data_IF_687997432518
#
_entry.id   IF_687997432518
#
_cell.length_a   1.000
_cell.length_b   1.000
_cell.length_c   1.000
_cell.angle_alpha   90.00
_cell.angle_beta   90.00
_cell.angle_gamma   90.00
#
_symmetry.space_group_name_H-M   'P 1'
#
loop_
_entity.id
_entity.type
_entity.pdbx_description
1 polymer ?
#
# COMPACT_ATOMS: atom_id res chain seq x y z
N UNK A 1 6.75 2.34 16.28
CA UNK A 1 5.74 1.19 17.17
C UNK A 1 6.70 -0.18 17.19
N UNK A 2 6.41 -1.26 18.53
CA UNK A 2 7.08 -2.36 18.12
C UNK A 2 7.42 -3.12 17.24
N UNK A 3 8.42 -3.39 16.68
CA UNK A 3 9.23 -4.03 15.11
C UNK A 3 7.83 -5.21 15.07
N UNK A 4 7.85 -6.51 15.94
CA UNK A 4 7.24 -7.48 15.89
C UNK A 4 5.80 -7.57 15.65
N UNK A 5 4.78 -6.31 16.07
CA UNK A 5 4.02 -6.19 15.85
C UNK A 5 3.63 -5.30 14.60
N UNK A 6 4.55 -4.98 13.90
CA UNK A 6 4.34 -4.70 12.67
C UNK A 6 5.18 -5.32 11.06
N UNK A 7 5.00 -6.50 11.88
CA UNK A 7 6.78 -7.24 11.29
C UNK A 7 5.99 -7.25 9.36
N UNK A 8 4.51 -7.69 9.21
CA UNK A 8 3.64 -7.21 8.19
C UNK A 8 4.15 -6.46 7.42
N UNK A 9 4.45 -4.73 7.52
CA UNK A 9 4.87 -4.23 7.00
C UNK A 9 6.77 -4.53 6.67
N UNK A 10 6.99 -5.01 6.88
CA UNK A 10 8.61 -5.01 6.87
C UNK A 10 8.51 -5.90 5.91
N UNK A 11 8.17 -7.23 6.09
CA UNK A 11 7.86 -8.54 5.15
C UNK A 11 7.61 -8.08 3.65
N UNK A 12 6.31 -7.00 3.76
CA UNK A 12 5.76 -6.55 2.70
C UNK A 12 6.70 -5.78 1.47
N UNK A 13 7.67 -5.03 2.31
CA UNK A 13 8.15 -4.06 2.03
C UNK A 13 9.45 -4.51 1.08
N UNK A 14 9.69 -5.53 2.00
CA UNK A 14 11.35 -6.68 1.15
C UNK A 14 10.56 -7.17 0.55
N UNK A 15 9.44 -7.54 0.19
CA UNK A 15 8.95 -8.48 -0.77
C UNK A 15 8.77 -7.91 -2.42
N UNK A 16 8.62 -6.48 -2.14
CA UNK A 16 8.08 -5.51 -3.36
C UNK A 16 9.49 -5.42 -3.62
N UNK A 17 10.22 -4.62 -3.02
CA UNK A 17 12.01 -4.05 -3.00
C UNK A 17 12.66 -5.06 -3.84
N UNK A 18 12.49 -6.34 -3.27
CA UNK A 18 13.08 -8.08 -4.17
C UNK A 18 14.85 -7.23 -4.24
N UNK A 19 15.49 -6.90 -3.22
CA UNK A 19 17.12 -6.34 -3.29
C UNK A 19 17.16 -5.41 -4.61
N UNK A 20 16.21 -4.99 -4.92
CA UNK A 20 16.31 -3.95 -6.53
C UNK A 20 16.37 -2.80 -5.93
N UNK A 21 15.70 -2.18 -5.02
CA UNK A 21 15.23 -1.07 -4.54
C UNK A 21 15.79 -1.19 -3.01
N UNK A 22 15.89 0.58 -2.75
CA UNK A 22 16.27 0.77 -1.09
C UNK A 22 15.08 0.83 -0.05
N UNK A 23 14.73 0.55 0.84
CA UNK A 23 13.75 1.24 2.03
C UNK A 23 13.96 1.45 3.23
N UNK A 24 13.61 1.92 3.97
CA UNK A 24 13.96 3.04 5.05
C UNK A 24 13.19 1.98 6.18
N UNK A 25 13.21 1.22 7.16
CA UNK A 25 12.30 1.61 8.36
C UNK A 25 12.37 2.93 8.96
N UNK A 26 10.99 3.80 9.14
CA UNK A 26 11.68 4.64 9.71
C UNK A 26 10.59 4.70 11.29
N UNK A 27 11.46 5.10 12.44
CA UNK A 27 10.67 4.87 13.67
C UNK A 27 10.77 6.27 14.19
N UNK A 28 9.62 6.52 15.00
CA UNK A 28 9.25 7.96 15.94
C UNK A 28 9.25 7.28 17.32
N UNK A 29 9.84 8.24 18.18
CA UNK A 29 10.00 7.74 19.56
C UNK A 29 9.33 9.40 20.00
N UNK A 30 8.83 8.96 21.24
CA UNK A 30 8.26 10.37 21.91
C UNK A 30 9.59 11.11 22.92
N UNK A 31 9.79 12.40 22.52
CA UNK A 31 10.72 13.62 23.42
C UNK A 31 11.03 13.03 24.44
N UNK A 32 9.79 13.06 24.67
CA UNK A 32 9.11 13.07 26.29
C UNK A 32 9.45 11.99 27.39
N UNK A 33 9.78 10.98 26.65
CA UNK A 33 9.61 9.42 27.25
C UNK A 33 11.44 8.95 27.01
N UNK A 34 11.62 9.79 26.00
CA UNK A 34 12.81 8.85 25.67
C UNK A 34 14.05 10.43 25.29
N UNK A 35 15.07 10.12 26.16
CA UNK A 35 16.46 10.55 25.99
C UNK A 35 16.67 10.97 24.33
N UNK A 36 17.53 11.88 24.00
CA UNK A 36 18.25 11.63 22.75
C UNK A 36 20.05 10.94 22.44
N UNK A 37 20.48 10.49 23.63
CA UNK A 37 21.88 9.40 23.76
C UNK A 37 20.43 7.88 23.45
N UNK A 38 19.50 7.79 23.72
CA UNK A 38 19.19 6.55 23.38
C UNK A 38 18.56 6.16 22.03
N UNK A 39 18.37 7.01 21.10
CA UNK A 39 18.03 7.20 20.02
C UNK A 39 19.45 6.41 19.03
N UNK A 40 20.62 6.34 18.94
CA UNK A 40 21.73 5.49 18.38
C UNK A 40 21.05 4.24 18.99
N UNK A 41 20.93 3.60 19.83
CA UNK A 41 20.84 2.44 20.59
C UNK A 41 19.51 2.03 20.44
N UNK A 42 18.40 2.46 19.71
CA UNK A 42 17.22 1.81 19.23
C UNK A 42 17.17 1.81 17.72
N UNK A 43 18.30 2.81 16.94
CA UNK A 43 18.67 2.80 15.63
C UNK A 43 19.49 1.39 15.54
N UNK A 44 20.59 1.08 16.43
CA UNK A 44 21.48 -0.37 16.28
C UNK A 44 20.78 -1.32 16.64
N UNK A 45 19.70 -1.22 17.68
CA UNK A 45 18.77 -2.36 17.83
C UNK A 45 18.25 -2.76 16.70
N UNK A 46 17.21 -2.35 16.13
CA UNK A 46 16.30 -2.19 15.30
C UNK A 46 17.32 -2.71 13.50
N UNK A 47 18.69 -2.32 13.70
CA UNK A 47 19.65 -2.44 12.72
C UNK A 47 19.94 -4.12 12.71
N UNK A 48 20.39 -4.36 14.19
CA UNK A 48 20.96 -6.08 14.45
C UNK A 48 19.34 -6.83 14.16
N UNK A 49 18.59 -6.27 14.22
CA UNK A 49 17.33 -7.15 14.44
C UNK A 49 16.89 -8.01 12.65
N UNK A 50 17.31 -6.31 12.27
CA UNK A 50 17.11 -6.93 10.33
C UNK A 50 17.60 -7.47 9.77
N UNK A 51 19.43 -7.54 10.26
CA UNK A 51 20.44 -8.45 9.66
C UNK A 51 20.35 -9.42 9.65
N UNK A 52 19.94 -10.10 11.63
CA UNK A 52 19.24 -11.17 11.83
C UNK A 52 18.69 -12.30 11.24
N UNK A 53 17.57 -11.58 10.38
CA UNK A 53 16.86 -11.82 9.70
C UNK A 53 16.85 -11.88 8.21
N UNK A 54 18.12 -11.49 7.70
CA UNK A 54 18.64 -11.37 6.79
C UNK A 54 18.57 -10.09 5.51
N UNK A 55 17.34 -9.44 6.50
CA UNK A 55 16.66 -8.16 5.69
C UNK A 55 17.27 -6.62 5.27
N UNK A 56 17.92 -6.22 4.17
CA UNK A 56 18.67 -5.46 4.15
C UNK A 56 17.77 -4.15 3.97
N UNK A 57 17.60 -3.66 4.85
CA UNK A 57 17.27 -1.84 4.76
C UNK A 57 17.85 -0.71 5.48
N UNK A 58 17.75 0.42 5.03
CA UNK A 58 17.84 1.49 6.37
C UNK A 58 17.24 1.53 7.27
N UNK A 59 17.43 2.20 8.14
CA UNK A 59 17.32 2.41 9.14
C UNK A 59 17.45 3.99 9.91
N UNK A 60 16.08 4.19 10.36
CA UNK A 60 15.60 5.82 10.71
C UNK A 60 15.10 5.92 11.99
N UNK A 61 15.36 6.12 13.02
CA UNK A 61 15.00 6.61 14.63
C UNK A 61 14.78 8.35 14.54
N UNK A 62 13.52 8.60 14.27
CA UNK A 62 13.43 10.32 14.82
C UNK A 62 13.10 10.25 16.34
N UNK A 63 13.03 11.48 17.03
CA UNK A 63 12.20 11.96 18.18
C UNK A 63 11.39 13.09 17.62
N UNK A 64 10.04 13.13 18.25
CA UNK A 64 9.08 14.23 17.90
C UNK A 64 8.29 14.69 19.29
N UNK A 65 7.36 15.64 19.29
CA UNK A 65 6.14 14.96 20.41
C UNK A 65 5.05 14.04 20.08
N UNK A 66 5.02 14.31 18.72
CA UNK A 66 4.15 13.47 18.19
C UNK A 66 4.27 12.26 17.11
N UNK A 67 3.60 11.61 16.98
CA UNK A 67 4.09 10.45 16.14
C UNK A 67 3.58 10.91 14.47
N UNK A 68 2.27 11.26 14.76
CA UNK A 68 1.68 11.90 12.99
C UNK A 68 2.83 13.29 12.82
N UNK A 69 2.77 14.13 13.63
CA UNK A 69 3.58 15.21 13.34
C UNK A 69 5.15 14.60 13.09
N UNK A 70 5.98 13.89 13.56
CA UNK A 70 7.49 13.33 13.29
C UNK A 70 7.12 12.53 12.37
N UNK A 71 6.41 11.83 11.73
CA UNK A 71 6.12 11.42 10.10
C UNK A 71 6.04 12.65 9.10
N UNK A 72 5.24 13.35 9.04
CA UNK A 72 5.41 14.85 8.66
C UNK A 72 6.87 15.48 8.38
N UNK A 73 7.27 15.48 9.54
CA UNK A 73 9.11 16.31 9.45
C UNK A 73 9.86 15.17 8.94
N UNK A 74 9.93 13.68 8.83
CA UNK A 74 10.36 13.14 8.92
C UNK A 74 10.46 13.19 6.82
N UNK A 75 9.35 12.93 6.57
CA UNK A 75 9.07 12.81 4.97
C UNK A 75 9.50 13.64 4.24
N UNK A 76 8.91 15.37 5.05
CA UNK A 76 9.67 16.69 4.10
C UNK A 76 11.26 16.52 4.50
N UNK A 77 11.71 16.14 5.21
CA UNK A 77 13.19 16.17 5.04
C UNK A 77 14.23 14.94 4.90
N UNK A 78 13.52 13.85 4.56
CA UNK A 78 14.15 12.59 4.41
C UNK A 78 14.61 12.43 3.05
N UNK A 79 15.76 12.21 2.87
CA UNK A 79 16.24 12.00 1.56
C UNK A 79 17.88 12.13 1.46
N UNK A 80 18.60 11.77 0.36
CA UNK A 80 20.15 12.48 0.32
C UNK A 80 20.38 12.74 -1.32
N UNK A 81 20.39 13.83 -1.51
CA UNK A 81 20.48 13.77 -3.22
C UNK A 81 19.30 13.68 -3.42
N UNK A 82 19.36 13.27 -5.10
CA UNK A 82 18.28 12.34 -5.55
C UNK A 82 18.07 11.10 -5.02
N UNK A 83 18.44 10.49 -3.73
CA UNK A 83 17.57 9.19 -3.62
C UNK A 83 16.83 9.46 -2.40
N UNK A 84 15.08 10.10 -2.37
CA UNK A 84 14.52 10.16 -2.14
C UNK A 84 13.52 9.03 -1.76
N UNK A 85 12.60 8.54 -1.36
CA UNK A 85 11.78 7.61 -1.13
C UNK A 85 10.41 8.31 -1.65
N UNK A 86 10.25 7.36 -2.44
CA UNK A 86 9.00 7.51 -3.36
C UNK A 86 7.53 7.06 -2.97
N UNK A 87 7.52 6.16 -2.11
CA UNK A 87 6.05 5.81 -1.53
C UNK A 87 6.15 5.26 0.02
N UNK A 88 5.43 5.33 0.79
CA UNK A 88 5.38 5.17 1.86
C UNK A 88 4.42 4.12 2.56
N UNK A 89 4.73 3.34 2.98
CA UNK A 89 4.31 2.47 3.70
C UNK A 89 3.37 2.30 4.84
N UNK A 90 2.43 2.33 5.08
CA UNK A 90 1.85 2.86 6.83
C UNK A 90 1.15 1.65 7.08
N UNK A 91 0.64 1.43 8.40
CA UNK A 91 -0.42 0.33 8.86
C UNK A 91 -1.43 1.36 9.17
N UNK A 92 -2.61 0.95 9.43
CA UNK A 92 -4.10 1.96 10.00
C UNK A 92 -3.75 2.28 11.32
N UNK A 93 -4.27 3.37 11.56
CA UNK A 93 -4.42 4.40 12.73
C UNK A 93 -5.42 3.38 12.99
N UNK A 94 -5.55 2.63 14.47
CA UNK A 94 -7.17 2.42 15.08
C UNK A 94 -7.62 2.50 15.85
N UNK A 95 -6.99 3.86 16.01
CA UNK A 95 -7.44 4.57 17.36
C UNK A 95 -8.50 6.24 16.86
N UNK A 96 -9.80 6.07 17.49
CA UNK A 96 -10.68 6.35 17.05
C UNK A 96 -10.16 8.18 16.82
N UNK A 97 -9.41 8.72 18.24
CA UNK A 97 -8.76 10.26 18.57
C UNK A 97 -8.06 10.56 17.42
N UNK A 98 -7.27 9.86 16.70
CA UNK A 98 -6.50 9.91 15.55
C UNK A 98 -6.54 10.10 14.18
N UNK A 99 -8.03 9.43 13.82
CA UNK A 99 -8.24 9.60 12.47
C UNK A 99 -8.27 11.15 11.85
N UNK A 100 -8.26 12.49 12.57
CA UNK A 100 -7.98 13.73 11.97
C UNK A 100 -6.40 13.89 11.46
N UNK A 101 -5.88 13.46 12.84
CA UNK A 101 -4.54 13.22 12.07
C UNK A 101 -3.83 13.07 11.40
N UNK A 102 -4.37 11.49 11.06
CA UNK A 102 -3.87 10.54 10.41
C UNK A 102 -4.22 10.80 8.91
N UNK A 103 -5.38 11.31 8.79
CA UNK A 103 -5.84 11.78 7.07
C UNK A 103 -4.98 13.06 6.98
N UNK A 104 -4.81 14.28 7.91
CA UNK A 104 -3.66 15.36 7.82
C UNK A 104 -2.56 14.80 7.59
N UNK A 105 -1.82 13.49 8.11
CA UNK A 105 -0.68 12.95 7.39
C UNK A 105 -0.84 12.75 6.27
N UNK A 106 -1.48 11.71 5.95
CA UNK A 106 -1.87 11.08 4.24
C UNK A 106 -2.16 12.34 3.41
N UNK A 107 -2.63 13.32 3.88
CA UNK A 107 -2.76 14.44 2.74
C UNK A 107 -1.48 15.21 2.64
N UNK A 108 -0.71 15.50 3.61
CA UNK A 108 0.67 15.79 4.02
C UNK A 108 1.67 15.25 2.88
N UNK A 109 1.77 13.82 2.82
CA UNK A 109 2.46 13.05 2.12
C UNK A 109 2.13 12.54 0.68
N UNK A 110 0.60 13.06 0.25
CA UNK A 110 0.21 13.17 -1.09
C UNK A 110 0.61 14.35 -1.93
N UNK A 111 0.30 15.54 -0.76
CA UNK A 111 0.99 17.04 -1.59
C UNK A 111 2.65 17.04 -1.38
N UNK A 112 3.45 16.21 -0.84
CA UNK A 112 4.87 15.84 -0.54
C UNK A 112 5.08 15.05 -2.57
N UNK A 113 3.81 14.77 -2.96
CA UNK A 113 4.37 14.00 -4.61
C UNK A 113 4.67 12.61 -4.22
N UNK A 114 4.47 11.82 -2.60
CA UNK A 114 4.55 10.68 -2.36
C UNK A 114 3.71 9.49 -2.44
N UNK A 115 3.55 8.68 -3.06
CA UNK A 115 3.13 7.27 -2.77
C UNK A 115 2.33 6.52 -1.46
N UNK A 116 1.07 6.44 -1.34
CA UNK A 116 1.06 5.81 0.18
C UNK A 116 0.19 4.68 -0.10
N UNK A 117 0.96 3.81 0.23
CA UNK A 117 0.37 2.43 0.83
C UNK A 117 -0.28 2.31 2.62
N UNK A 118 -1.43 1.65 1.97
CA UNK A 118 -1.93 1.36 3.73
C UNK A 118 -2.41 0.10 4.07
N UNK A 119 -2.04 -0.78 4.47
CA UNK A 119 -2.05 -1.73 5.14
C UNK A 119 -2.53 -1.99 6.11
N UNK A 120 -4.22 -3.10 6.06
CA UNK A 120 -5.43 -3.01 7.07
C UNK A 120 -5.24 -4.49 7.52
N UNK A 121 -5.62 -5.07 8.61
CA UNK A 121 -6.14 -6.11 8.85
C UNK A 121 -5.25 -7.05 8.78
N UNK A 122 -3.44 -6.85 8.79
CA UNK A 122 -2.54 -7.84 8.94
C UNK A 122 -2.65 -8.20 10.10
N UNK A 123 -3.12 -9.46 10.57
CA UNK A 123 -1.93 -10.07 11.55
C UNK A 123 -1.13 -10.94 11.47
N UNK A 124 0.12 -10.76 12.02
CA UNK A 124 1.34 -11.99 11.74
C UNK A 124 1.36 -13.02 10.58
N UNK A 125 0.34 -13.36 10.40
CA UNK A 125 0.50 -14.61 9.64
C UNK A 125 1.29 -14.61 8.61
N UNK A 126 1.92 -15.43 7.96
CA UNK A 126 3.35 -15.40 7.34
C UNK A 126 2.16 -15.11 5.65
N UNK A 127 2.80 -13.70 5.32
CA UNK A 127 2.23 -13.61 3.48
C UNK A 127 3.06 -14.50 2.37
N UNK A 128 3.34 -15.64 2.86
CA UNK A 128 4.38 -16.39 2.23
C UNK A 128 3.19 -17.68 1.49
N UNK A 129 2.13 -18.06 1.78
CA UNK A 129 1.61 -19.25 1.41
C UNK A 129 0.89 -18.82 -0.38
N UNK A 130 0.41 -20.12 -0.91
CA UNK A 130 -0.16 -19.30 -2.53
C UNK A 130 -1.58 -18.49 -1.58
N UNK A 131 -1.25 -17.07 -2.58
CA UNK A 131 -1.86 -15.97 -2.61
C UNK A 131 -2.93 -15.82 -3.77
N UNK A 132 -4.35 -15.66 -3.24
CA UNK A 132 -5.40 -14.66 -4.07
C UNK A 132 -5.23 -13.41 -4.20
N UNK A 133 -4.55 -12.53 -4.93
CA UNK A 133 -4.95 -10.88 -4.81
C UNK A 133 -5.83 -10.92 -6.20
N UNK A 134 -6.97 -9.78 -5.37
CA UNK A 134 -7.83 -9.17 -6.04
C UNK A 134 -7.84 -7.77 -6.19
N UNK A 135 -6.99 -7.20 -7.12
CA UNK A 135 -7.08 -6.05 -7.52
C UNK A 135 -8.42 -5.07 -8.11
N UNK A 136 -8.95 -4.40 -7.26
CA UNK A 136 -9.96 -3.63 -7.38
C UNK A 136 -9.91 -2.43 -8.31
N UNK A 137 -9.69 -2.38 -9.99
CA UNK A 137 -9.34 -1.42 -10.52
C UNK A 137 -10.45 -0.62 -11.14
N UNK A 138 -10.09 0.70 -11.06
CA UNK A 138 -11.11 1.84 -11.74
C UNK A 138 -10.91 2.52 -13.19
N UNK A 139 -9.64 1.99 -13.36
CA UNK A 139 -8.98 2.51 -14.82
C UNK A 139 -7.50 3.17 -14.45
N UNK A 140 -6.75 2.79 -15.26
CA UNK A 140 -5.11 3.27 -15.24
C UNK A 140 -4.94 4.88 -14.94
N UNK A 141 -5.58 6.06 -14.83
CA UNK A 141 -5.72 7.29 -14.01
C UNK A 141 -5.83 7.06 -12.44
N UNK A 142 -4.84 7.98 -12.08
CA UNK A 142 -4.87 7.90 -10.36
C UNK A 142 -3.85 6.58 -10.31
N UNK A 143 -4.42 6.15 -9.16
CA UNK A 143 -4.05 4.72 -8.43
C UNK A 143 -3.87 3.41 -9.57
N UNK A 144 -4.68 3.38 -10.60
CA UNK A 144 -4.48 2.06 -11.48
C UNK A 144 -3.05 1.96 -11.90
N UNK A 145 -1.92 2.81 -12.04
CA UNK A 145 -0.79 2.49 -12.36
C UNK A 145 -0.22 1.87 -11.68
N UNK A 146 -0.12 2.15 -10.39
CA UNK A 146 0.66 1.77 -9.40
C UNK A 146 0.18 0.82 -8.36
N UNK A 147 -1.13 0.03 -8.49
CA UNK A 147 -1.95 -0.91 -7.93
C UNK A 147 -1.37 -2.06 -9.24
N UNK A 148 -1.20 -1.88 -10.55
CA UNK A 148 -0.84 -2.92 -11.46
C UNK A 148 0.67 -3.12 -11.16
N UNK A 149 1.45 -2.11 -11.15
CA UNK A 149 3.23 -2.34 -10.61
C UNK A 149 3.26 -3.24 -9.03
N UNK A 150 2.29 -3.02 -8.36
CA UNK A 150 2.44 -3.64 -7.34
C UNK A 150 2.00 -4.96 -7.22
N UNK A 151 0.82 -5.27 -8.65
CA UNK A 151 0.79 -6.96 -8.72
C UNK A 151 1.71 -7.62 -9.59
N UNK A 152 2.35 -6.79 -10.91
CA UNK A 152 3.47 -7.23 -11.26
C UNK A 152 4.57 -7.51 -10.07
N UNK A 153 4.83 -6.65 -9.53
CA UNK A 153 5.89 -6.85 -8.52
C UNK A 153 5.92 -8.07 -7.55
N UNK A 154 4.21 -8.07 -6.95
CA UNK A 154 4.15 -9.43 -6.52
C UNK A 154 4.38 -10.91 -7.09
N UNK A 155 3.94 -11.13 -8.63
CA UNK A 155 3.86 -12.08 -9.37
C UNK A 155 5.28 -11.78 -9.43
N UNK A 156 6.10 -11.55 -10.17
CA UNK A 156 7.15 -11.65 -9.82
C UNK A 156 9.10 -11.78 -9.08
N UNK A 157 7.14 -12.06 -7.49
CA UNK A 157 8.59 -12.02 -6.54
C UNK A 157 8.97 -13.49 -6.14
N UNK A 158 9.94 -14.37 -5.29
CA UNK A 158 10.72 -15.27 -4.84
C UNK A 158 9.64 -15.48 -3.62
N UNK A 159 9.37 -14.65 -3.17
CA UNK A 159 8.47 -14.36 -1.70
C UNK A 159 7.11 -14.32 -2.29
N UNK A 160 6.51 -14.56 -3.21
CA UNK A 160 5.03 -15.14 -3.40
C UNK A 160 4.86 -16.04 -4.27
N UNK A 161 5.57 -17.64 -4.39
CA UNK A 161 5.58 -18.02 -4.93
C UNK A 161 4.08 -18.24 -5.37
N UNK A 162 3.40 -19.02 -6.96
CA UNK A 162 2.02 -19.09 -7.46
C UNK A 162 1.08 -18.02 -6.97
N UNK A 163 1.33 -17.09 -6.78
CA UNK A 163 0.17 -15.98 -6.29
C UNK A 163 -0.43 -15.31 -7.66
N UNK A 164 -1.61 -15.40 -7.57
CA UNK A 164 -2.75 -15.47 -8.67
C UNK A 164 -3.27 -13.91 -8.72
N UNK A 165 -3.05 -13.40 -9.50
CA UNK A 165 -3.59 -11.92 -9.84
C UNK A 165 -4.99 -11.81 -10.64
N UNK A 166 -5.78 -11.48 -9.91
CA UNK A 166 -7.11 -11.14 -10.52
C UNK A 166 -7.69 -9.48 -10.79
N UNK A 167 -7.37 -8.68 -11.86
CA UNK A 167 -8.00 -7.89 -11.88
C UNK A 167 -9.59 -7.82 -11.81
N UNK A 168 -10.21 -7.28 -11.27
CA UNK A 168 -11.80 -7.23 -11.41
C UNK A 168 -12.33 -5.06 -11.35
N UNK A 169 -12.89 -5.04 -12.56
CA UNK A 169 -13.23 -3.98 -12.62
C UNK A 169 -15.37 -3.94 -12.58
N UNK A 170 -15.43 -2.65 -11.93
CA UNK A 170 -17.16 -2.93 -12.26
C UNK A 170 -17.18 -1.62 -13.50
N UNK A 171 -18.17 -1.99 -14.11
CA UNK A 171 -18.88 -0.88 -15.05
C UNK A 171 -20.00 -0.82 -15.49
N UNK A 172 -20.72 0.35 -15.70
CA UNK A 172 -22.53 0.29 -15.74
C UNK A 172 -22.83 -0.38 -16.94
N UNK A 173 -22.19 -0.46 -18.00
CA UNK A 173 -22.84 -1.27 -19.24
C UNK A 173 -22.05 -2.02 -20.14
N UNK A 174 -22.34 -3.09 -21.22
CA UNK A 174 -22.30 -3.95 -21.63
C UNK A 174 -21.02 -3.47 -22.77
N UNK A 175 -21.45 -2.30 -23.46
CA UNK A 175 -20.51 -1.92 -24.17
C UNK A 175 -19.53 -1.13 -23.18
N UNK A 176 -19.12 -0.49 -22.25
CA UNK A 176 -18.15 -0.07 -21.41
C UNK A 176 -17.75 -1.44 -20.61
N UNK A 177 -18.23 -2.62 -20.43
CA UNK A 177 -17.06 -3.84 -20.41
C UNK A 177 -16.24 -4.20 -21.67
N UNK A 178 -16.84 -4.34 -22.84
CA UNK A 178 -16.45 -4.59 -24.02
C UNK A 178 -14.79 -3.93 -24.28
N UNK A 179 -15.20 -2.34 -24.05
CA UNK A 179 -13.98 -1.49 -24.38
C UNK A 179 -12.95 -1.83 -23.16
N UNK A 180 -13.66 -1.92 -21.83
CA UNK A 180 -12.59 -1.92 -20.86
C UNK A 180 -11.47 -3.69 -20.77
N UNK A 181 -12.31 -5.20 -21.36
CA UNK A 181 -11.60 -5.89 -21.52
C UNK A 181 -11.06 -5.60 -22.67
N UNK A 182 -11.01 -5.46 -23.65
CA UNK A 182 -10.01 -5.03 -25.00
C UNK A 182 -9.01 -4.36 -24.23
N UNK A 183 -8.92 -3.08 -23.98
CA UNK A 183 -8.10 -2.54 -23.44
C UNK A 183 -7.09 -3.06 -22.17
N UNK A 184 -7.91 -3.90 -21.49
CA UNK A 184 -6.71 -5.00 -20.49
C UNK A 184 -6.36 -5.91 -20.81
N UNK A 185 -6.68 -6.71 -22.07
CA UNK A 185 -5.98 -7.65 -22.91
C UNK A 185 -4.73 -7.16 -23.25
N UNK A 186 -4.67 -5.83 -24.35
CA UNK A 186 -3.84 -5.07 -24.88
C UNK A 186 -2.95 -4.63 -24.10
N UNK A 187 -3.09 -4.56 -22.45
CA UNK A 187 -2.08 -4.09 -21.36
C UNK A 187 -1.53 -5.08 -21.38
N UNK A 188 -2.17 -6.42 -20.55
CA UNK A 188 -1.60 -7.63 -20.45
C UNK A 188 -0.96 -7.94 -21.28
N UNK A 189 -0.95 -7.97 -22.68
CA UNK A 189 0.07 -9.03 -23.29
C UNK A 189 0.90 -8.35 -23.65
N UNK A 190 0.75 -6.73 -23.41
CA UNK A 190 2.32 -5.91 -23.68
C UNK A 190 3.42 -6.56 -22.56
N UNK A 191 2.96 -6.71 -21.18
CA UNK A 191 3.58 -6.92 -20.64
C UNK A 191 4.17 -8.78 -20.14
N UNK A 192 3.60 -9.67 -21.25
CA UNK A 192 3.68 -11.47 -20.89
C UNK A 192 3.17 -11.71 -19.84
N UNK A 193 2.77 -11.12 -18.51
CA UNK A 193 1.80 -11.50 -17.80
C UNK A 193 0.77 -12.00 -17.40
N UNK A 194 0.51 -13.49 -16.84
CA UNK A 194 -1.10 -14.09 -17.09
C UNK A 194 -1.79 -13.83 -15.72
N UNK A 195 -2.31 -12.20 -15.82
CA UNK A 195 -3.08 -12.01 -14.70
C UNK A 195 -4.61 -12.24 -15.26
N UNK A 196 -5.41 -12.43 -14.57
CA UNK A 196 -7.01 -12.74 -14.19
C UNK A 196 -7.84 -11.62 -14.76
N UNK A 197 -8.35 -11.84 -15.79
CA UNK A 197 -8.80 -10.23 -15.71
C UNK A 197 -10.84 -10.96 -15.62
N UNK A 198 -11.51 -9.82 -14.95
CA UNK A 198 -12.91 -10.51 -14.77
C UNK A 198 -13.69 -8.74 -15.07
N UNK A 199 -14.24 -8.45 -15.71
CA UNK A 199 -15.21 -7.22 -15.71
C UNK A 199 -16.74 -7.71 -15.70
N UNK A 200 -17.14 -6.76 -14.53
CA UNK A 200 -18.49 -7.17 -13.94
C UNK A 200 -19.47 -5.90 -14.42
N UNK A 201 -20.38 -5.97 -14.83
CA UNK A 201 -21.64 -5.14 -15.06
C UNK A 201 -22.58 -5.08 -13.93
N UNK A 202 -22.59 -3.62 -13.40
CA UNK A 202 -24.06 -3.61 -12.73
C UNK A 202 -24.08 -2.32 -13.25
N UNK A 203 -26.07 -2.17 -12.82
CA UNK A 203 -26.45 -1.16 -13.00
C UNK A 203 -26.76 -0.08 -11.71
N UNK A 204 -27.39 -1.35 -10.68
CA UNK A 204 -28.52 -0.86 -9.66
C UNK A 204 -27.47 -1.79 -8.26
N UNK A 205 -26.44 -2.25 -8.06
CA UNK A 205 -26.03 -3.23 -6.95
C UNK A 205 -24.73 -2.69 -6.68
N UNK A 206 -24.71 -1.74 -5.19
CA UNK A 206 -23.95 -1.22 -4.99
C UNK A 206 -22.42 -1.58 -4.32
N UNK A 207 -21.14 -1.50 -5.48
CA UNK A 207 -20.39 -1.77 -5.43
C UNK A 207 -19.40 -2.34 -4.59
N UNK A 208 -19.63 -1.90 -3.12
CA UNK A 208 -19.43 -2.84 -1.79
C UNK A 208 -20.18 -3.80 -1.65
N UNK A 209 -21.31 -4.66 -2.28
CA UNK A 209 -22.08 -5.59 -2.21
C UNK A 209 -21.39 -6.79 -3.44
N UNK A 210 -20.79 -6.05 -4.56
CA UNK A 210 -20.16 -7.01 -5.32
C UNK A 210 -18.95 -7.03 -4.63
N UNK A 211 -18.22 -6.03 -4.62
CA UNK A 211 -16.88 -6.06 -3.54
C UNK A 211 -16.61 -7.32 -2.67
N UNK A 212 -17.96 -7.32 -1.90
CA UNK A 212 -17.94 -8.21 -0.69
C UNK A 212 -17.84 -9.98 -1.21
N UNK A 213 -18.94 -10.02 -2.21
CA UNK A 213 -19.14 -11.17 -3.08
C UNK A 213 -18.22 -11.90 -3.89
N UNK A 214 -17.69 -10.66 -4.36
CA UNK A 214 -16.44 -11.34 -5.38
C UNK A 214 -14.99 -11.72 -5.20
N UNK A 215 -14.51 -10.96 -4.04
CA UNK A 215 -13.60 -11.13 -3.16
C UNK A 215 -13.73 -11.78 -1.56
N UNK A 216 -14.43 -13.14 -1.60
CA UNK A 216 -15.04 -13.57 -0.35
C UNK A 216 -13.68 -14.28 0.00
N UNK A 217 -13.21 -15.04 -1.24
CA UNK A 217 -12.01 -15.96 -1.21
C UNK A 217 -10.60 -15.56 -1.63
N UNK A 218 -10.55 -14.26 -1.65
CA UNK A 218 -8.87 -13.68 -2.07
C UNK A 218 -8.48 -13.69 -0.56
N UNK A 219 -7.23 -13.59 -0.62
CA UNK A 219 -6.27 -13.53 0.22
C UNK A 219 -5.86 -12.40 0.97
N UNK A 220 -5.77 -11.25 -0.39
CA UNK A 220 -5.70 -10.02 -0.58
C UNK A 220 -6.51 -8.99 -1.38
N UNK A 221 -6.85 -8.41 -0.90
CA UNK A 221 -7.70 -7.44 -1.89
C UNK A 221 -6.70 -5.50 -1.47
N UNK A 222 -6.73 -5.08 -3.21
CA UNK A 222 -5.82 -3.72 -3.09
C UNK A 222 -7.49 -3.31 -3.97
N UNK A 223 -7.49 -1.76 -3.08
CA UNK A 223 -7.95 -0.87 -3.49
C UNK A 223 -7.46 0.40 -3.91
N UNK A 224 -7.92 1.63 -4.91
CA UNK A 224 -8.02 2.78 -4.47
C UNK A 224 -8.39 3.75 -4.13
N UNK A 225 -7.51 4.75 -3.25
CA UNK A 225 -7.90 5.80 -2.62
C UNK A 225 -7.76 6.98 -3.12
N UNK A 226 -9.49 7.89 -2.47
CA UNK A 226 -9.76 9.02 -3.65
C UNK A 226 -8.33 9.77 -2.97
N UNK A 227 -7.82 11.09 -3.80
CA UNK A 227 -7.73 12.11 -3.34
C UNK A 227 -7.97 12.53 -2.15
N UNK A 228 -6.98 12.50 -1.13
CA UNK A 228 -7.44 13.57 0.07
C UNK A 228 -7.39 14.70 0.08
N UNK A 229 -8.99 15.28 0.84
CA UNK A 229 -9.47 16.63 1.28
C UNK A 229 -10.18 16.70 2.59
N UNK A 230 -10.68 17.81 2.70
CA UNK A 230 -11.09 18.13 4.25
C UNK A 230 -12.17 17.27 4.90
N UNK A 231 -12.85 16.66 3.91
CA UNK A 231 -13.74 15.38 4.13
C UNK A 231 -13.06 14.00 3.77
N UNK A 232 -11.60 13.47 3.43
CA UNK A 232 -11.02 12.76 3.81
C UNK A 232 -10.88 11.73 5.19
N UNK A 233 -11.21 12.13 6.21
CA UNK A 233 -11.09 11.51 7.49
C UNK A 233 -12.66 10.98 7.10
N UNK A 234 -13.79 10.76 7.14
CA UNK A 234 -14.94 10.67 6.88
C UNK A 234 -15.25 9.81 5.87
N UNK A 235 -14.67 9.89 4.46
CA UNK A 235 -14.54 9.03 3.92
C UNK A 235 -13.75 7.64 3.97
N UNK A 236 -12.59 7.82 4.46
CA UNK A 236 -11.62 7.06 4.71
C UNK A 236 -12.48 5.84 5.84
N UNK A 237 -12.99 6.69 6.98
CA UNK A 237 -13.56 5.75 7.90
C UNK A 237 -15.00 4.68 7.48
N UNK A 238 -16.01 5.52 6.49
CA UNK A 238 -16.38 4.70 5.67
C UNK A 238 -15.97 3.71 4.91
N UNK A 239 -15.27 3.85 4.01
CA UNK A 239 -13.79 2.92 3.46
C UNK A 239 -13.80 2.14 3.87
N UNK A 240 -13.30 1.81 5.69
CA UNK A 240 -13.25 0.79 6.45
C UNK A 240 -14.52 -0.06 7.02
N UNK A 241 -15.42 0.89 7.21
CA UNK A 241 -16.80 -0.21 7.15
C UNK A 241 -17.09 -0.30 6.30
N UNK A 242 -17.54 -0.08 4.87
CA UNK A 242 -17.56 -1.31 3.90
C UNK A 242 -16.70 -2.15 3.95
N UNK A 243 -15.62 -1.95 3.81
CA UNK A 243 -14.50 -3.41 3.55
C UNK A 243 -14.30 -3.94 5.04
N UNK A 244 -15.20 -3.86 6.38
CA UNK A 244 -14.94 -4.56 6.97
C UNK A 244 -14.93 -6.37 6.95
N UNK A 245 -15.39 -6.70 5.81
CA UNK A 245 -15.74 -8.12 5.77
C UNK A 245 -14.72 -8.68 4.96
N UNK A 246 -13.73 -7.67 4.89
CA UNK A 246 -12.64 -8.51 3.90
C UNK A 246 -11.29 -8.33 4.70
N UNK A 247 -10.83 -9.70 5.21
CA UNK A 247 -9.78 -10.05 6.09
C UNK A 247 -8.17 -9.19 5.80
N UNK A 248 -7.55 -9.28 4.94
CA UNK A 248 -6.49 -8.80 4.35
C UNK A 248 -6.59 -7.74 3.03
N UNK A 249 -6.51 -6.39 3.44
CA UNK A 249 -6.51 -5.07 2.29
C UNK A 249 -5.27 -3.89 2.37
N UNK A 250 -5.35 -3.54 1.09
CA UNK A 250 -4.44 -2.52 0.74
C UNK A 250 -4.75 -1.40 -0.16
N UNK A 251 -5.01 -0.52 1.03
CA UNK A 251 -5.67 0.93 0.41
C UNK A 251 -4.03 1.68 -0.71
N UNK A 252 -4.41 1.83 -1.95
CA UNK A 252 -3.26 2.19 -2.70
C UNK A 252 -3.69 4.06 -3.03
N UNK A 253 -2.47 4.88 -3.35
CA UNK A 253 -3.03 6.29 -3.35
C UNK A 253 -1.38 6.57 -4.06
N UNK A 254 -1.72 6.60 -4.97
CA UNK A 254 -0.61 7.28 -6.27
C UNK A 254 -0.72 9.07 -6.25
N UNK A 255 0.08 9.34 -6.06
CA UNK A 255 0.17 10.74 -6.08
C UNK A 255 0.57 11.32 -7.20
N UNK A 256 1.24 10.66 -8.25
CA UNK A 256 1.05 11.20 -9.23
C UNK A 256 0.44 10.41 -10.56
N UNK A 257 0.18 10.25 -11.70
CA UNK A 257 -0.18 9.66 -12.92
C UNK A 257 1.25 8.66 -13.39
N UNK A 258 1.42 7.74 -13.02
CA UNK A 258 2.25 6.53 -13.82
C UNK A 258 2.18 6.49 -14.64
N UNK A 259 2.49 6.65 -15.95
CA UNK A 259 2.19 5.91 -16.90
C UNK A 259 3.12 4.95 -17.02
N UNK A 260 2.57 3.46 -16.50
CA UNK A 260 2.67 2.23 -16.48
C UNK A 260 3.48 1.42 -17.53
N UNK A 261 3.34 2.11 -18.96
CA UNK A 261 4.52 1.99 -19.60
C UNK A 261 5.75 2.07 -19.57
N UNK A 262 6.42 3.32 -19.00
CA UNK A 262 7.42 3.79 -18.55
C UNK A 262 8.30 2.96 -17.56
N UNK A 263 7.95 2.42 -16.82
CA UNK A 263 8.02 1.76 -15.56
C UNK A 263 8.81 0.19 -16.06
N UNK A 264 8.02 -0.44 -16.91
CA UNK A 264 8.87 -1.65 -17.56
C UNK A 264 9.73 -1.60 -18.84
N UNK A 265 9.87 -0.22 -19.16
CA UNK A 265 10.94 -0.20 -20.26
C UNK A 265 12.46 0.00 -19.86
#
# INVERSE_FOLDING_TARGET
GSLSKRWHLIDFANGITQEKGLFTIATILSEKEVPQEKVTNFEKQITDYLNNKKIRALVRVTRAEGTFSGAIQLVSSYGLGLLVPNTILLGESKVEDHKEDYAQMIDHFYKSKRNIIIMQDFVSDDFRSKKTVDIWWGGLKGNGGLMMILGYLMYNSPYWRDVEINIKMLVKTEEAALIAKKNLTNLLSGMRIDFNTKVLVSKNESFWNILKVESSNSDLVMLGLRTPDNDFSCYFENLKKNTKSIKKKIFVLASQDIEFKDVLS
#
